data_IF_946018462497
#
_entry.id   IF_946018462497
#
_cell.length_a   1.000
_cell.length_b   1.000
_cell.length_c   1.000
_cell.angle_alpha   90.00
_cell.angle_beta   90.00
_cell.angle_gamma   90.00
#
_symmetry.space_group_name_H-M   'P 1'
#
loop_
_entity.id
_entity.type
_entity.pdbx_description
1 polymer ?
#
# COMPACT_ATOMS: atom_id res chain seq x y z
N UNK A 1 -16.65 -80.10 -33.40
CA UNK A 1 -15.19 -80.01 -32.83
C UNK A 1 -15.73 -79.15 -30.90
N UNK A 2 -15.65 -80.13 -29.94
CA UNK A 2 -14.75 -80.79 -28.83
C UNK A 2 -14.77 -79.29 -28.03
N UNK A 3 -14.52 -79.41 -26.56
CA UNK A 3 -14.15 -78.41 -25.97
C UNK A 3 -12.84 -78.65 -25.40
N UNK A 4 -11.99 -78.08 -24.95
CA UNK A 4 -10.62 -78.16 -24.02
C UNK A 4 -10.70 -77.52 -22.97
N UNK A 5 -11.22 -78.10 -21.60
CA UNK A 5 -10.82 -77.48 -20.48
C UNK A 5 -9.43 -77.15 -19.72
N UNK A 6 -8.78 -76.52 -18.15
CA UNK A 6 -7.36 -76.77 -18.13
C UNK A 6 -7.09 -75.35 -17.78
N UNK A 7 -6.52 -74.87 -16.83
CA UNK A 7 -6.55 -75.09 -15.82
C UNK A 7 -6.36 -73.91 -14.50
N UNK A 8 -6.59 -73.57 -13.03
CA UNK A 8 -6.08 -72.64 -11.57
C UNK A 8 -4.44 -74.26 -11.48
N UNK A 9 -3.28 -73.67 -10.36
CA UNK A 9 -3.47 -72.40 -9.42
C UNK A 9 -2.68 -72.17 -9.46
N UNK A 10 -2.35 -70.69 -8.42
CA UNK A 10 -1.39 -71.01 -6.83
C UNK A 10 -0.19 -69.94 -6.79
N UNK A 11 0.17 -68.69 -6.65
CA UNK A 11 1.40 -68.27 -5.47
C UNK A 11 0.43 -67.15 -4.66
N UNK A 12 -0.03 -67.47 -3.39
CA UNK A 12 0.55 -67.72 -2.44
C UNK A 12 1.43 -66.50 -1.78
N UNK A 13 1.18 -65.51 -1.21
CA UNK A 13 1.86 -64.60 -0.28
C UNK A 13 1.81 -64.13 0.65
N UNK A 14 1.37 -64.60 1.91
CA UNK A 14 1.05 -64.54 3.02
C UNK A 14 1.93 -64.07 3.81
N UNK A 15 1.97 -63.01 4.56
CA UNK A 15 1.92 -62.47 5.75
C UNK A 15 0.86 -61.26 6.28
N UNK A 16 0.49 -61.84 7.50
CA UNK A 16 -0.18 -60.89 8.11
C UNK A 16 0.07 -59.74 9.19
N UNK A 17 -0.51 -59.01 10.25
CA UNK A 17 -0.35 -58.45 10.81
C UNK A 17 0.68 -57.10 11.49
N UNK A 18 0.36 -56.13 11.75
CA UNK A 18 -0.40 -55.85 13.06
C UNK A 18 -0.88 -54.19 12.92
N UNK A 19 -2.48 -53.81 13.89
CA UNK A 19 -2.54 -52.42 14.12
C UNK A 19 -1.20 -51.72 14.71
N UNK A 20 -1.08 -50.53 14.94
CA UNK A 20 -0.61 -49.68 15.34
C UNK A 20 -1.50 -48.14 15.77
N UNK A 21 -1.97 -48.22 16.68
CA UNK A 21 -2.80 -46.80 17.68
C UNK A 21 -1.27 -46.56 18.03
N UNK A 22 -1.73 -45.18 17.65
CA UNK A 22 -1.15 -44.24 18.93
C UNK A 22 -1.75 -43.02 18.53
N UNK A 23 -2.25 -42.34 19.97
CA UNK A 23 -3.23 -40.91 20.16
C UNK A 23 -2.48 -39.72 19.71
N UNK A 24 -3.16 -38.97 19.02
CA UNK A 24 -2.56 -37.28 18.65
C UNK A 24 -3.79 -36.54 19.68
N UNK A 25 -3.49 -36.25 20.82
CA UNK A 25 -4.53 -35.25 21.74
C UNK A 25 -4.22 -33.95 21.28
N UNK A 26 -5.57 -33.39 20.64
CA UNK A 26 -5.61 -32.04 19.64
C UNK A 26 -6.59 -31.54 20.92
N UNK A 27 -6.14 -30.91 21.49
CA UNK A 27 -6.97 -29.85 22.41
C UNK A 27 -8.01 -29.12 21.79
N UNK A 28 -9.38 -29.19 21.93
CA UNK A 28 -10.66 -28.41 22.04
C UNK A 28 -10.58 -27.29 22.87
N UNK A 29 -10.01 -26.17 22.11
CA UNK A 29 -10.30 -24.89 22.47
C UNK A 29 -11.88 -24.67 22.46
N UNK A 30 -11.99 -24.35 23.48
CA UNK A 30 -14.03 -24.11 23.68
C UNK A 30 -13.45 -22.23 23.48
N UNK A 31 -14.30 -21.31 22.52
CA UNK A 31 -14.41 -20.38 22.36
C UNK A 31 -15.84 -19.90 22.84
N UNK A 32 -15.43 -19.99 24.85
CA UNK A 32 -16.13 -19.33 25.37
C UNK A 32 -16.68 -17.69 25.25
N UNK A 33 -17.51 -17.62 24.26
CA UNK A 33 -17.84 -15.75 24.12
C UNK A 33 -19.27 -15.50 24.83
N UNK A 34 -18.42 -15.22 26.69
CA UNK A 34 -19.35 -14.55 27.34
C UNK A 34 -19.02 -12.59 27.49
N UNK A 35 -20.04 -11.90 26.53
CA UNK A 35 -20.09 -10.91 27.08
C UNK A 35 -21.21 -10.60 27.85
N UNK A 36 -20.77 -9.84 29.16
CA UNK A 36 -21.66 -9.60 29.74
C UNK A 36 -22.65 -7.74 29.26
N UNK A 37 -23.44 -8.14 29.37
CA UNK A 37 -25.02 -7.02 29.21
C UNK A 37 -24.38 -5.59 29.80
N UNK A 38 -24.06 -4.47 29.23
CA UNK A 38 -24.77 -3.49 30.29
C UNK A 38 -25.78 -2.47 29.39
N UNK A 39 -26.55 -2.68 30.54
CA UNK A 39 -28.02 -2.22 30.07
C UNK A 39 -27.90 -0.69 30.85
N UNK A 40 -27.97 0.71 29.51
CA UNK A 40 -28.43 1.56 30.35
C UNK A 40 -29.50 2.20 29.60
N UNK A 41 -31.10 2.09 30.52
CA UNK A 41 -32.15 3.05 29.91
C UNK A 41 -31.53 4.26 29.85
N UNK A 42 -32.42 5.25 28.67
CA UNK A 42 -32.75 6.42 29.61
C UNK A 42 -33.82 6.69 27.74
N UNK A 43 -35.08 6.79 27.80
CA UNK A 43 -35.79 7.23 27.52
C UNK A 43 -35.74 9.02 26.89
N UNK A 44 -36.18 9.80 26.24
CA UNK A 44 -37.08 9.68 24.92
C UNK A 44 -37.15 10.48 24.40
N UNK A 45 -38.09 10.98 23.18
CA UNK A 45 -39.12 11.76 22.82
C UNK A 45 -38.62 12.99 22.15
N UNK A 46 -38.27 13.75 20.99
CA UNK A 46 -39.30 13.88 20.09
C UNK A 46 -39.25 14.78 20.06
N UNK A 47 -38.81 16.13 19.01
CA UNK A 47 -40.04 17.15 18.38
C UNK A 47 -39.31 17.36 16.56
N UNK A 48 -39.76 17.86 16.22
CA UNK A 48 -39.69 18.55 14.73
C UNK A 48 -39.28 20.08 14.61
N UNK A 49 -38.78 20.38 13.73
CA UNK A 49 -38.73 21.51 12.53
C UNK A 49 -37.12 22.19 12.17
N UNK A 50 -37.11 22.18 11.29
CA UNK A 50 -36.44 22.58 9.99
C UNK A 50 -37.39 24.23 10.29
N UNK A 51 -36.56 25.11 10.22
CA UNK A 51 -36.29 26.35 9.15
C UNK A 51 -35.18 26.93 9.11
N UNK A 52 -34.38 27.27 7.48
CA UNK A 52 -33.43 28.03 7.75
C UNK A 52 -33.98 29.76 7.87
N UNK A 53 -33.34 30.76 8.04
CA UNK A 53 -32.51 31.26 6.99
C UNK A 53 -31.27 32.10 7.34
N UNK A 54 -30.78 32.44 6.22
CA UNK A 54 -29.40 33.68 6.06
C UNK A 54 -29.33 34.48 6.96
N UNK A 55 -28.25 35.04 7.55
CA UNK A 55 -27.73 36.47 7.89
C UNK A 55 -25.87 36.29 8.13
N UNK A 56 -25.86 37.45 7.26
CA UNK A 56 -24.19 37.58 7.02
C UNK A 56 -24.00 38.23 8.39
N UNK A 57 -23.06 38.58 8.96
CA UNK A 57 -22.34 39.81 9.78
C UNK A 57 -21.20 40.39 9.45
N UNK A 58 -21.28 41.41 8.84
CA UNK A 58 -20.12 42.86 8.42
C UNK A 58 -19.44 43.02 9.85
N UNK A 59 -18.24 43.16 10.49
CA UNK A 59 -17.63 44.22 11.18
C UNK A 59 -17.11 45.36 10.35
N UNK A 60 -17.88 46.37 10.88
CA UNK A 60 -17.30 47.89 10.35
C UNK A 60 -16.55 48.86 11.74
N UNK A 61 -15.39 48.85 11.46
CA UNK A 61 -14.45 49.61 12.52
C UNK A 61 -14.08 51.09 11.23
N UNK A 62 -14.48 52.39 12.48
CA UNK A 62 -14.21 53.39 12.22
C UNK A 62 -12.97 54.22 11.96
N UNK A 63 -12.98 55.11 11.05
CA UNK A 63 -12.06 56.28 11.50
C UNK A 63 -12.12 57.35 11.95
N UNK A 64 -11.26 57.75 13.00
CA UNK A 64 -10.57 59.12 12.88
C UNK A 64 -9.81 59.62 14.02
N UNK A 65 -8.95 60.41 13.24
CA UNK A 65 -8.18 61.74 14.65
C UNK A 65 -6.83 61.46 15.31
N UNK A 66 -5.74 61.63 14.27
CA UNK A 66 -4.77 62.55 14.70
C UNK A 66 -3.52 62.21 16.20
N UNK A 67 -2.50 62.55 15.72
CA UNK A 67 -1.71 63.95 14.74
C UNK A 67 -0.31 63.64 14.71
N UNK A 68 0.44 63.90 13.56
CA UNK A 68 1.37 64.17 13.09
C UNK A 68 2.66 65.12 14.18
N UNK A 69 3.63 64.19 14.88
CA UNK A 69 4.52 65.11 14.76
C UNK A 69 6.33 64.54 14.18
N UNK A 70 6.68 66.35 13.82
CA UNK A 70 7.69 66.59 12.94
C UNK A 70 9.04 66.26 14.30
N UNK A 71 9.99 66.53 13.27
CA UNK A 71 11.46 66.38 13.29
C UNK A 71 12.71 65.86 13.67
N UNK A 72 13.69 65.71 13.24
CA UNK A 72 14.43 66.30 11.90
C UNK A 72 15.59 64.65 11.57
N UNK A 73 15.76 64.62 10.05
CA UNK A 73 17.27 63.62 10.29
C UNK A 73 18.38 64.24 10.79
N UNK A 74 18.94 63.57 11.51
CA UNK A 74 20.45 63.68 12.12
C UNK A 74 21.52 62.87 11.61
N UNK A 75 21.88 63.08 9.84
CA UNK A 75 22.84 62.27 8.99
C UNK A 75 24.23 61.72 10.20
N UNK A 76 24.43 60.78 11.24
CA UNK A 76 25.52 60.00 11.65
C UNK A 76 26.29 58.77 10.80
N UNK A 77 27.12 59.23 10.15
CA UNK A 77 28.29 58.49 10.03
C UNK A 77 28.75 57.63 11.20
N UNK A 78 28.82 56.43 10.58
CA UNK A 78 28.63 55.33 12.05
C UNK A 78 28.98 54.14 10.89
N UNK A 79 30.29 53.95 9.93
CA UNK A 79 31.28 53.25 9.51
C UNK A 79 31.44 51.91 10.66
N UNK A 80 30.70 50.78 10.30
CA UNK A 80 31.20 49.43 10.77
C UNK A 80 31.21 47.80 9.90
N UNK A 81 32.47 47.88 9.34
CA UNK A 81 32.89 47.20 8.44
C UNK A 81 33.08 45.86 9.25
N UNK A 82 32.09 45.07 9.75
CA UNK A 82 31.82 43.85 10.00
C UNK A 82 30.90 42.41 10.23
N UNK A 83 30.38 42.98 8.80
CA UNK A 83 29.10 41.29 9.00
C UNK A 83 30.19 40.60 7.33
N UNK A 84 30.38 39.77 7.43
CA UNK A 84 31.01 38.48 6.68
C UNK A 84 29.87 38.05 5.74
N UNK A 85 30.11 38.10 4.50
CA UNK A 85 29.10 37.85 3.27
C UNK A 85 28.75 36.20 3.54
N UNK A 86 27.04 36.04 4.28
CA UNK A 86 26.74 34.67 4.41
C UNK A 86 26.74 34.60 2.90
N UNK A 87 26.88 33.60 2.26
CA UNK A 87 27.26 32.91 1.06
C UNK A 87 25.41 32.56 0.59
N UNK A 88 24.67 33.31 0.07
CA UNK A 88 23.68 33.85 -0.77
C UNK A 88 23.13 32.34 -1.71
N UNK A 89 24.54 31.77 -2.02
CA UNK A 89 24.22 30.41 -2.80
C UNK A 89 23.72 29.02 -2.06
N UNK A 90 24.08 29.22 -0.69
CA UNK A 90 23.74 27.87 0.13
C UNK A 90 22.18 27.46 0.21
N UNK A 91 21.52 28.48 0.71
CA UNK A 91 19.74 28.65 0.88
C UNK A 91 19.67 27.89 0.05
N UNK A 92 19.23 28.75 -1.52
CA UNK A 92 18.78 27.68 -2.88
C UNK A 92 18.23 26.24 -2.84
N UNK A 93 19.64 25.61 -2.45
CA UNK A 93 20.27 24.28 -3.28
C UNK A 93 19.35 23.44 -1.82
N UNK A 94 19.08 24.11 -0.71
CA UNK A 94 18.53 23.45 0.74
C UNK A 94 16.61 22.95 0.21
N UNK A 95 16.25 24.23 -0.25
CA UNK A 95 14.82 23.79 -0.47
C UNK A 95 14.34 22.89 -1.69
N UNK A 96 15.10 23.15 -2.45
CA UNK A 96 14.76 21.61 -3.93
C UNK A 96 15.06 20.34 -3.17
N UNK A 97 15.55 20.21 -2.31
CA UNK A 97 16.29 18.74 -1.51
C UNK A 97 15.30 18.12 -1.02
N UNK A 98 14.65 19.33 0.05
CA UNK A 98 13.44 19.05 0.81
C UNK A 98 12.15 19.35 -0.03
N UNK A 99 12.02 19.40 -1.24
CA UNK A 99 10.92 19.46 -1.87
C UNK A 99 10.24 18.24 -2.45
N UNK A 100 11.64 17.43 -3.34
CA UNK A 100 11.44 16.10 -3.67
C UNK A 100 11.19 14.71 -2.54
N UNK A 101 10.76 15.11 -1.50
CA UNK A 101 10.56 13.80 -0.28
C UNK A 101 9.12 13.48 -0.43
N UNK A 102 8.11 13.98 -0.61
CA UNK A 102 7.04 13.87 -0.92
C UNK A 102 6.52 12.89 -2.24
N UNK A 103 7.14 11.93 -2.45
CA UNK A 103 6.50 10.78 -3.58
C UNK A 103 5.45 10.38 -2.54
N UNK A 104 4.03 10.35 -2.22
CA UNK A 104 3.10 9.94 -1.82
C UNK A 104 2.58 8.73 -3.05
N UNK A 105 2.85 7.34 -2.67
CA UNK A 105 2.67 6.40 -3.33
C UNK A 105 0.95 6.67 -3.66
N UNK A 106 1.21 7.14 -5.46
CA UNK A 106 -0.21 7.85 -5.26
C UNK A 106 -0.67 6.61 -6.26
N UNK A 107 -2.07 6.50 -5.58
CA UNK A 107 -2.78 5.54 -6.21
C UNK A 107 -2.81 4.99 -8.02
N UNK A 108 -2.56 3.60 -8.41
CA UNK A 108 -2.25 3.96 -9.36
C UNK A 108 -3.94 3.66 -10.37
N UNK A 109 -3.92 3.75 -11.73
CA UNK A 109 -4.97 3.32 -12.57
C UNK A 109 -4.79 2.65 -13.53
N UNK A 110 -4.74 1.78 -13.57
CA UNK A 110 -4.68 0.42 -14.85
C UNK A 110 -6.17 0.28 -15.81
N UNK A 111 -5.28 0.28 -16.70
CA UNK A 111 -6.80 0.58 -18.18
C UNK A 111 -7.19 -0.82 -18.38
N UNK A 112 -8.47 -1.60 -18.83
CA UNK A 112 -9.02 -2.24 -19.42
C UNK A 112 -9.64 -1.80 -20.23
N UNK A 113 -9.57 -2.33 -21.33
CA UNK A 113 -9.93 -2.18 -22.99
C UNK A 113 -11.13 -3.18 -22.77
N UNK A 114 -12.87 -3.00 -23.23
CA UNK A 114 -13.81 -3.97 -23.39
C UNK A 114 -14.30 -3.82 -24.22
N UNK A 115 -14.04 -4.80 -24.51
CA UNK A 115 -14.79 -5.31 -26.32
C UNK A 115 -13.94 -5.19 -27.28
N UNK A 116 -12.71 -4.85 -27.02
CA UNK A 116 -11.87 -4.12 -28.00
C UNK A 116 -11.20 -5.43 -29.55
N UNK A 117 -11.87 -5.54 -30.44
CA UNK A 117 -11.63 -6.84 -31.11
C UNK A 117 -12.48 -7.70 -30.64
N UNK A 118 -13.52 -7.78 -30.19
CA UNK A 118 -14.40 -9.02 -29.90
C UNK A 118 -14.51 -8.98 -28.61
N UNK A 119 -15.69 -9.97 -27.86
CA UNK A 119 -15.87 -10.32 -26.94
C UNK A 119 -14.54 -10.94 -26.05
N UNK A 120 -13.88 -9.63 -25.31
CA UNK A 120 -12.84 -9.71 -24.66
C UNK A 120 -12.62 -8.42 -23.51
N UNK A 121 -11.69 -8.64 -22.78
CA UNK A 121 -10.81 -7.40 -21.85
C UNK A 121 -9.75 -7.79 -22.65
N UNK A 122 -9.20 -6.34 -22.56
CA UNK A 122 -7.28 -6.41 -22.85
C UNK A 122 -6.67 -5.44 -22.23
N UNK A 123 -5.85 -5.46 -21.49
CA UNK A 123 -5.66 -7.33 -20.53
C UNK A 123 -6.77 -7.83 -19.99
N UNK A 124 -6.71 -9.56 -20.18
CA UNK A 124 -8.16 -9.85 -19.67
C UNK A 124 -7.71 -9.91 -18.01
N UNK A 125 -6.52 -9.87 -17.48
CA UNK A 125 -5.66 -10.17 -16.67
C UNK A 125 -5.07 -9.17 -15.74
N UNK A 126 -5.37 -8.17 -14.43
CA UNK A 126 -4.74 -7.65 -14.64
C UNK A 126 -4.20 -7.72 -12.60
N UNK A 127 -3.03 -6.87 -12.46
CA UNK A 127 -1.97 -7.12 -11.44
C UNK A 127 -2.08 -6.06 -10.85
N UNK A 128 -2.42 -4.95 -9.29
CA UNK A 128 -2.71 -4.05 -8.97
C UNK A 128 -2.50 -4.12 -7.51
N UNK A 129 -2.12 -2.85 -6.67
CA UNK A 129 -1.88 -3.07 -5.00
C UNK A 129 -3.31 -2.27 -4.68
N UNK A 130 -3.35 -2.44 -3.41
CA UNK A 130 -4.30 -1.97 -2.71
C UNK A 130 -4.06 -0.23 -2.60
N UNK A 131 -5.39 -0.20 -3.16
CA UNK A 131 -5.21 1.16 -3.27
C UNK A 131 -5.59 1.71 -4.75
N UNK A 132 -5.12 0.96 -5.52
CA UNK A 132 -5.08 0.82 -7.04
C UNK A 132 -6.56 0.78 -7.78
N UNK A 133 -6.98 1.63 -8.64
CA UNK A 133 -8.19 1.25 -9.24
C UNK A 133 -7.92 1.11 -11.13
N UNK A 134 -9.14 -0.17 -11.29
CA UNK A 134 -8.92 -0.03 -12.54
C UNK A 134 -10.20 0.68 -13.24
N UNK A 135 -9.52 1.00 -14.50
CA UNK A 135 -10.82 1.70 -15.27
C UNK A 135 -10.78 0.94 -16.79
N UNK A 136 -11.86 0.54 -16.78
CA UNK A 136 -12.48 -0.23 -17.80
C UNK A 136 -12.91 0.96 -18.86
N UNK A 137 -12.25 0.86 -20.01
CA UNK A 137 -13.20 1.68 -21.20
C UNK A 137 -13.60 0.83 -22.53
N UNK A 138 -15.00 1.23 -22.73
CA UNK A 138 -15.79 0.59 -23.74
C UNK A 138 -15.14 0.77 -25.19
N UNK A 139 -14.17 -0.23 -25.88
CA UNK A 139 -13.89 0.32 -27.37
C UNK A 139 -14.95 -0.26 -28.19
N UNK A 140 -15.96 -1.61 -27.38
CA UNK A 140 -16.86 -2.26 -28.09
C UNK A 140 -18.12 -1.97 -27.06
N UNK A 141 -19.20 -1.84 -28.28
CA UNK A 141 -20.59 -2.00 -27.31
C UNK A 141 -21.34 -3.28 -26.63
N UNK A 142 -22.64 -3.57 -26.32
CA UNK A 142 -23.32 -4.27 -25.61
C UNK A 142 -22.53 -5.59 -24.63
N UNK A 143 -21.31 -4.57 -23.79
CA UNK A 143 -20.53 -5.29 -23.01
C UNK A 143 -20.51 -4.86 -21.76
N UNK A 144 -20.36 -5.44 -20.60
CA UNK A 144 -20.18 -5.56 -19.17
C UNK A 144 -18.88 -5.84 -18.42
N UNK A 145 -18.50 -4.91 -17.03
CA UNK A 145 -17.78 -5.62 -16.26
C UNK A 145 -18.61 -5.55 -14.94
N UNK A 146 -19.03 -7.02 -14.21
CA UNK A 146 -19.27 -7.36 -13.39
C UNK A 146 -18.95 -8.76 -12.27
N UNK A 147 -18.75 -8.15 -11.14
CA UNK A 147 -17.92 -8.83 -9.97
C UNK A 147 -18.76 -10.23 -9.73
N UNK A 148 -17.19 -11.37 -9.98
CA UNK A 148 -17.70 -12.97 -9.70
C UNK A 148 -17.77 -13.81 -10.66
N UNK A 149 -18.38 -14.56 -11.06
CA UNK A 149 -17.98 -15.55 -12.30
C UNK A 149 -19.53 -15.50 -13.23
N UNK A 150 -19.39 -15.94 -13.90
CA UNK A 150 -20.65 -15.95 -14.93
C UNK A 150 -21.87 -16.86 -14.08
N UNK A 151 -23.18 -16.48 -14.34
CA UNK A 151 -24.14 -17.42 -13.23
C UNK A 151 -24.19 -16.78 -12.01
N UNK A 152 -23.19 -16.28 -11.21
CA UNK A 152 -22.51 -16.62 -9.86
C UNK A 152 -21.58 -14.97 -9.53
N UNK A 153 -22.32 -13.70 -9.50
CA UNK A 153 -22.35 -12.31 -9.32
C UNK A 153 -21.81 -12.30 -7.83
N UNK A 154 -20.83 -11.28 -7.14
CA UNK A 154 -20.63 -11.64 -5.60
C UNK A 154 -20.97 -10.39 -5.32
N UNK A 155 -21.63 -9.17 -6.23
CA UNK A 155 -22.08 -7.92 -5.69
C UNK A 155 -21.26 -6.65 -5.35
N UNK A 156 -19.97 -7.10 -5.68
CA UNK A 156 -18.51 -6.76 -5.00
C UNK A 156 -18.72 -4.85 -6.51
N UNK A 157 -18.96 -5.17 -7.55
CA UNK A 157 -19.03 -4.09 -8.63
C UNK A 157 -19.98 -4.80 -9.75
N UNK A 158 -20.66 -4.33 -10.38
CA UNK A 158 -21.23 -4.04 -12.01
C UNK A 158 -21.43 -2.71 -12.51
N UNK A 159 -21.19 -2.88 -13.92
CA UNK A 159 -21.48 -1.27 -14.74
C UNK A 159 -22.77 -1.27 -15.26
N UNK A 160 -23.20 -2.62 -15.52
CA UNK A 160 -24.12 -3.02 -16.44
C UNK A 160 -24.04 -3.00 -17.86
N UNK A 161 -25.31 -3.40 -18.79
CA UNK A 161 -24.57 -3.53 -20.16
C UNK A 161 -24.35 -1.83 -20.71
N UNK A 162 -23.50 -1.71 -21.34
CA UNK A 162 -22.53 -0.41 -22.21
C UNK A 162 -22.33 -0.28 -23.36
N UNK A 163 -22.23 0.69 -23.60
CA UNK A 163 -21.93 0.48 -25.07
C UNK A 163 -20.11 1.74 -25.31
N UNK A 164 -19.84 1.53 -26.60
CA UNK A 164 -18.27 2.18 -27.10
C UNK A 164 -18.76 3.19 -26.40
N UNK A 165 -17.39 3.99 -25.78
CA UNK A 165 -16.84 5.24 -25.29
C UNK A 165 -17.56 5.21 -23.81
N UNK A 166 -18.01 4.54 -23.24
CA UNK A 166 -18.11 4.44 -21.90
C UNK A 166 -16.91 4.12 -21.14
N UNK A 167 -16.97 4.70 -19.52
CA UNK A 167 -16.07 4.17 -19.14
C UNK A 167 -16.40 4.00 -17.59
N UNK A 168 -15.97 2.83 -16.71
CA UNK A 168 -16.46 2.75 -15.28
C UNK A 168 -14.74 2.39 -14.64
N UNK A 169 -14.93 2.80 -13.40
CA UNK A 169 -13.81 3.08 -12.42
C UNK A 169 -14.07 2.12 -11.20
N UNK A 170 -13.22 1.37 -10.62
CA UNK A 170 -13.33 0.83 -9.64
C UNK A 170 -12.13 0.65 -9.20
N UNK A 171 -12.20 1.16 -7.79
CA UNK A 171 -11.14 1.47 -6.91
C UNK A 171 -11.14 0.13 -5.70
N UNK A 172 -9.97 -0.59 -5.86
CA UNK A 172 -9.83 -2.11 -4.65
C UNK A 172 -9.10 -1.80 -3.60
N UNK A 173 -9.65 -1.55 -2.11
CA UNK A 173 -9.12 -1.47 -1.05
C UNK A 173 -8.81 -2.36 0.08
N UNK A 174 -9.02 -3.54 -0.43
CA UNK A 174 -8.58 -5.62 -0.07
C UNK A 174 -7.78 -5.78 -0.60
N UNK A 175 -6.51 -6.54 -0.60
CA UNK A 175 -6.00 -8.12 -1.24
C UNK A 175 -6.61 -9.39 -1.58
N UNK A 176 -6.16 -9.25 -2.60
CA UNK A 176 -7.03 -10.64 -3.16
C UNK A 176 -7.15 -10.82 -4.40
N UNK A 177 -7.72 -12.23 -5.12
CA UNK A 177 -8.45 -11.74 -6.38
C UNK A 177 -9.32 -12.04 -7.06
N UNK A 178 -9.81 -10.76 -7.58
CA UNK A 178 -11.31 -10.73 -8.42
C UNK A 178 -11.76 -11.22 -9.21
N UNK A 179 -12.61 -12.35 -9.60
CA UNK A 179 -12.93 -12.76 -10.59
C UNK A 179 -13.83 -11.57 -11.27
N UNK A 180 -14.19 -11.16 -13.03
CA UNK A 180 -15.25 -10.64 -13.44
C UNK A 180 -15.61 -11.29 -14.23
N UNK A 181 -16.98 -10.53 -15.13
CA UNK A 181 -17.39 -11.35 -16.18
C UNK A 181 -18.00 -10.56 -16.75
N UNK A 182 -18.60 -10.57 -18.38
CA UNK A 182 -19.11 -9.50 -19.13
C UNK A 182 -20.72 -10.24 -19.15
N UNK A 183 -21.52 -9.47 -18.30
CA UNK A 183 -22.83 -10.70 -18.43
C UNK A 183 -23.25 -10.86 -19.36
N UNK A 184 -23.25 -10.45 -20.54
CA UNK A 184 -23.79 -10.97 -22.05
C UNK A 184 -23.01 -11.93 -22.37
N UNK A 185 -21.95 -12.41 -21.94
CA UNK A 185 -20.92 -12.82 -23.16
C UNK A 185 -20.03 -14.18 -21.87
N UNK A 186 -20.46 -13.75 -20.76
CA UNK A 186 -19.54 -14.74 -20.05
C UNK A 186 -19.93 -16.27 -20.21
N UNK A 187 -21.20 -16.22 -20.04
CA UNK A 187 -21.51 -17.97 -20.16
C UNK A 187 -21.60 -18.56 -21.24
N UNK A 188 -21.78 -17.60 -22.33
CA UNK A 188 -21.68 -18.11 -23.70
C UNK A 188 -20.56 -18.50 -24.78
N UNK A 189 -19.38 -17.71 -24.00
CA UNK A 189 -18.63 -17.00 -24.83
C UNK A 189 -17.11 -16.80 -24.28
N UNK A 190 -17.11 -17.01 -22.85
CA UNK A 190 -15.68 -17.41 -21.87
C UNK A 190 -15.42 -15.56 -21.95
N UNK A 191 -16.34 -14.18 -22.08
CA UNK A 191 -15.34 -13.17 -21.88
C UNK A 191 -15.58 -12.81 -20.07
N UNK A 192 -14.50 -13.32 -19.45
CA UNK A 192 -14.16 -13.79 -17.56
C UNK A 192 -12.64 -12.39 -17.94
N UNK A 193 -12.57 -12.40 -16.56
CA UNK A 193 -10.92 -11.96 -16.24
C UNK A 193 -10.86 -11.78 -15.07
N UNK A 194 -10.16 -11.72 -14.13
CA UNK A 194 -9.21 -11.41 -12.70
C UNK A 194 -8.71 -9.80 -12.73
N UNK A 195 -9.11 -9.57 -11.67
CA UNK A 195 -7.96 -8.41 -10.78
C UNK A 195 -7.31 -9.38 -9.43
N UNK A 196 -5.93 -9.16 -9.67
CA UNK A 196 -5.16 -9.76 -8.71
C UNK A 196 -4.89 -8.15 -7.63
N UNK A 197 -5.42 -7.96 -7.00
CA UNK A 197 -4.86 -7.39 -5.99
C UNK A 197 -3.92 -7.87 -4.68
N UNK A 198 -2.60 -7.34 -5.08
CA UNK A 198 -1.41 -7.58 -3.84
C UNK A 198 -1.23 -6.46 -3.39
N UNK A 199 -0.76 -6.61 -1.76
CA UNK A 199 -0.74 -5.59 -0.68
C UNK A 199 0.16 -4.77 -1.33
N UNK A 200 -0.20 -3.21 -1.15
CA UNK A 200 0.94 -2.03 -1.56
C UNK A 200 2.49 -2.48 -1.40
N UNK A 201 3.11 -2.71 -2.06
CA UNK A 201 4.30 -2.40 -1.28
C UNK A 201 4.46 -1.14 -1.16
N UNK A 202 5.36 -1.14 0.55
CA UNK A 202 5.71 0.22 0.88
C UNK A 202 7.04 0.55 0.09
N UNK A 203 7.16 1.97 0.11
CA UNK A 203 8.54 2.57 -0.34
C UNK A 203 9.78 2.80 0.72
N UNK A 204 10.46 2.20 0.39
CA UNK A 204 11.91 2.00 1.64
C UNK A 204 12.19 3.39 0.63
N UNK A 205 13.31 4.16 1.40
CA UNK A 205 13.94 4.76 0.75
C UNK A 205 15.57 5.30 2.01
N UNK A 206 16.34 4.94 1.10
CA UNK A 206 17.82 5.38 2.38
C UNK A 206 18.65 6.44 2.11
N UNK A 207 18.01 7.39 3.15
CA UNK A 207 18.49 8.38 3.65
C UNK A 207 19.95 8.98 4.02
N UNK A 208 20.42 8.02 4.71
CA UNK A 208 21.65 7.71 5.23
C UNK A 208 22.16 6.22 5.27
N UNK A 209 23.76 6.28 4.47
CA UNK A 209 24.05 4.69 4.88
C UNK A 209 26.01 5.39 4.95
N UNK A 210 26.28 5.08 6.27
CA UNK A 210 27.47 5.73 6.37
C UNK A 210 28.66 4.73 7.40
N UNK A 211 30.03 4.36 6.80
CA UNK A 211 30.60 3.91 7.82
C UNK A 211 31.66 4.51 8.45
N UNK A 212 32.30 4.39 9.64
CA UNK A 212 33.10 5.01 10.66
C UNK A 212 34.19 4.00 10.56
N UNK A 213 35.16 3.84 9.80
CA UNK A 213 36.36 3.07 10.19
C UNK A 213 37.01 2.93 11.29
N UNK A 214 37.50 3.79 12.25
CA UNK A 214 38.02 4.10 13.53
C UNK A 214 37.34 3.66 14.50
N UNK A 215 35.76 3.44 14.25
CA UNK A 215 34.81 2.93 15.18
C UNK A 215 34.38 1.24 14.97
N UNK A 216 34.58 0.98 13.90
CA UNK A 216 33.81 -0.59 13.02
C UNK A 216 32.42 -0.07 13.20
N UNK A 217 31.80 1.51 12.78
CA UNK A 217 30.54 1.20 13.15
C UNK A 217 29.53 1.83 11.69
N UNK A 218 28.51 0.70 11.44
CA UNK A 218 27.88 1.42 10.64
C UNK A 218 26.51 2.17 11.01
N UNK A 219 26.28 2.99 10.66
CA UNK A 219 25.30 4.31 10.82
C UNK A 219 24.04 4.27 9.95
N UNK A 220 22.89 3.54 9.90
CA UNK A 220 22.22 3.82 8.72
C UNK A 220 20.54 4.61 8.99
N UNK A 221 20.06 5.40 8.04
CA UNK A 221 18.81 5.70 8.25
C UNK A 221 17.72 5.63 7.12
N UNK A 222 16.72 5.64 6.81
CA UNK A 222 15.82 5.28 6.31
C UNK A 222 14.56 5.94 6.25
N UNK A 223 13.45 6.18 5.42
CA UNK A 223 12.17 6.54 5.79
C UNK A 223 11.33 5.09 5.05
N UNK A 224 10.01 5.28 5.36
CA UNK A 224 9.32 4.09 4.44
C UNK A 224 7.61 5.02 4.58
N UNK A 225 6.99 4.91 3.55
CA UNK A 225 5.44 5.14 3.21
C UNK A 225 4.94 5.11 3.54
N UNK A 226 5.36 3.53 4.88
CA UNK A 226 4.24 3.04 6.06
C UNK A 226 5.04 3.49 6.94
N UNK A 227 4.48 3.87 7.88
CA UNK A 227 4.85 4.33 9.26
C UNK A 227 4.56 2.93 10.34
N UNK A 228 3.95 1.85 9.98
CA UNK A 228 3.80 0.42 10.46
C UNK A 228 5.05 -0.25 10.14
N UNK A 229 5.65 -0.05 8.76
CA UNK A 229 6.84 -0.78 8.26
C UNK A 229 7.91 -1.38 9.20
N UNK A 230 8.27 -2.43 9.34
CA UNK A 230 9.75 -3.30 10.23
C UNK A 230 10.41 -3.40 9.38
N UNK A 231 11.24 -2.44 9.41
CA UNK A 231 12.59 -2.51 8.35
C UNK A 231 14.00 -3.39 9.13
N UNK A 232 14.45 -4.04 8.03
CA UNK A 232 16.13 -5.16 8.41
C UNK A 232 16.99 -4.56 7.53
N UNK A 233 18.28 -4.00 8.10
CA UNK A 233 19.52 -3.59 7.16
C UNK A 233 20.07 -5.45 6.56
N UNK A 234 20.69 -5.60 5.59
CA UNK A 234 21.49 -6.55 4.74
C UNK A 234 22.61 -6.13 4.65
N UNK A 235 23.57 -6.52 4.43
CA UNK A 235 24.88 -6.41 2.75
C UNK A 235 24.52 -7.20 1.90
N UNK A 236 24.28 -6.09 0.98
CA UNK A 236 23.91 -6.08 -0.17
C UNK A 236 24.49 -7.74 -1.09
N UNK A 237 25.92 -7.66 -0.80
CA UNK A 237 26.81 -8.98 -1.44
C UNK A 237 26.37 -9.93 -1.22
N UNK A 238 26.14 -9.98 0.12
CA UNK A 238 26.34 -11.95 0.91
C UNK A 238 24.63 -11.96 1.29
N UNK A 239 23.84 -11.19 1.47
CA UNK A 239 22.84 -11.21 1.76
C UNK A 239 22.72 -11.15 3.61
N UNK A 240 23.64 -11.14 4.32
CA UNK A 240 24.19 -11.31 5.61
C UNK A 240 23.24 -10.08 6.07
N UNK A 241 22.20 -10.33 6.99
CA UNK A 241 20.91 -9.87 7.80
C UNK A 241 22.15 -9.27 9.17
N UNK A 242 21.68 -7.66 9.31
CA UNK A 242 22.92 -7.12 10.23
C UNK A 242 22.05 -6.82 11.66
N UNK A 243 20.66 -6.59 11.58
CA UNK A 243 19.56 -6.70 12.05
C UNK A 243 18.59 -5.43 11.77
N UNK A 244 17.52 -4.96 12.60
CA UNK A 244 16.38 -4.48 12.79
C UNK A 244 16.91 -2.99 12.87
N UNK A 245 15.98 -1.93 12.39
CA UNK A 245 15.79 -0.41 12.33
C UNK A 245 14.87 -0.05 13.33
N UNK A 246 15.32 0.98 14.09
CA UNK A 246 13.98 1.38 14.78
C UNK A 246 13.01 2.67 13.94
N UNK A 247 12.12 2.06 14.50
CA UNK A 247 11.50 3.48 13.78
C UNK A 247 10.36 4.63 14.64
N UNK A 248 10.75 5.62 13.61
CA UNK A 248 9.74 6.52 14.74
C UNK A 248 8.65 7.61 13.40
N UNK A 249 7.28 6.75 13.65
CA UNK A 249 6.69 7.80 12.61
C UNK A 249 7.08 7.94 11.28
N UNK A 250 7.33 6.75 10.37
CA UNK A 250 7.81 6.82 9.06
C UNK A 250 9.07 6.66 8.77
N UNK A 251 10.73 6.93 9.75
CA UNK A 251 11.25 7.32 10.09
C UNK A 251 12.18 5.91 10.36
N UNK A 252 13.47 5.70 9.71
CA UNK A 252 13.94 4.54 10.94
C UNK A 252 15.63 5.16 10.70
N UNK A 253 15.96 4.32 11.59
CA UNK A 253 17.73 4.54 12.00
C UNK A 253 17.78 3.10 12.59
N UNK A 254 19.24 2.70 12.37
CA UNK A 254 20.46 1.65 12.86
C UNK A 254 21.80 2.28 13.26
N UNK A 255 22.14 1.86 14.20
CA UNK A 255 23.52 1.28 14.74
C UNK A 255 24.83 -0.10 14.73
N UNK A 256 25.20 -0.51 13.66
CA UNK A 256 25.81 -1.90 13.56
C UNK A 256 27.37 -1.58 14.34
N UNK A 257 27.83 -2.02 15.34
CA UNK A 257 29.21 -1.71 16.06
C UNK A 257 29.91 -3.23 15.89
N UNK A 258 30.91 -3.18 15.23
CA UNK A 258 32.27 -4.17 15.24
C UNK A 258 32.04 -4.93 13.72
N UNK A 259 31.46 -4.38 12.82
CA UNK A 259 31.09 -4.87 11.58
C UNK A 259 32.24 -4.42 10.85
N UNK A 260 32.81 -4.86 9.93
CA UNK A 260 33.58 -4.71 8.35
C UNK A 260 32.72 -3.73 7.55
N UNK A 261 33.31 -3.12 7.17
CA UNK A 261 32.65 -1.62 6.17
C UNK A 261 32.07 -2.41 4.58
N UNK A 262 30.82 -3.03 5.06
CA UNK A 262 29.89 -3.29 4.03
C UNK A 262 29.95 -2.91 2.16
N UNK A 263 30.79 -1.94 2.06
CA UNK A 263 30.43 -1.40 0.65
C UNK A 263 29.26 -0.88 0.22
N UNK A 264 27.73 -1.81 0.69
CA UNK A 264 26.76 -1.48 -0.09
C UNK A 264 25.81 -2.28 0.93
N UNK A 265 24.41 -1.54 1.40
CA UNK A 265 23.88 -2.05 2.01
C UNK A 265 22.52 -2.41 1.50
N UNK A 266 21.18 -3.03 2.04
CA UNK A 266 20.26 -3.50 1.58
C UNK A 266 18.91 -3.18 2.45
N UNK A 267 18.41 -2.16 2.44
CA UNK A 267 16.88 -2.25 3.59
C UNK A 267 15.94 -3.00 3.21
N UNK A 268 14.76 -3.45 3.97
CA UNK A 268 13.61 -4.56 3.44
C UNK A 268 12.92 -4.07 4.77
N UNK A 269 11.65 -3.94 3.78
CA UNK A 269 10.78 -3.54 4.72
C UNK A 269 9.93 -5.27 4.79
N UNK A 270 9.05 -5.53 5.95
CA UNK A 270 8.39 -6.41 5.96
C UNK A 270 7.19 -6.29 5.13
N UNK A 271 6.61 -5.13 4.90
CA UNK A 271 5.88 -4.90 4.05
C UNK A 271 6.04 -5.04 2.34
N UNK A 272 7.01 -5.56 2.19
CA UNK A 272 7.62 -5.59 0.52
C UNK A 272 8.40 -4.88 0.16
N UNK A 273 8.47 -3.56 0.25
CA UNK A 273 9.70 -2.38 -0.07
C UNK A 273 11.16 -2.86 0.49
N UNK A 274 12.11 -2.28 -0.62
CA UNK A 274 13.48 -2.65 -0.44
C UNK A 274 14.18 -1.08 -1.18
N UNK A 275 15.15 -1.00 -0.37
CA UNK A 275 15.96 0.03 -1.29
C UNK A 275 17.58 -0.40 -0.92
N UNK A 276 18.56 -0.05 -2.10
CA UNK A 276 20.04 -0.83 -1.84
C UNK A 276 20.92 0.73 -2.23
N UNK A 277 21.81 0.78 -1.42
CA UNK A 277 22.58 2.26 -1.45
C UNK A 277 24.07 1.97 -1.21
N UNK A 278 24.99 2.58 -1.59
CA UNK A 278 26.57 2.49 -1.34
C UNK A 278 26.60 3.03 0.12
N UNK A 279 27.60 2.62 0.79
CA UNK A 279 27.51 3.03 2.33
C UNK A 279 28.96 3.99 1.91
N UNK A 280 28.95 5.26 2.70
CA UNK A 280 29.89 6.62 2.17
C UNK A 280 30.76 6.44 3.88
N UNK A 281 32.19 6.68 3.26
CA UNK A 281 33.00 6.36 4.39
C UNK A 281 32.95 7.83 5.00
N UNK A 282 33.18 7.58 6.36
CA UNK A 282 33.01 9.10 7.38
C UNK A 282 34.51 9.29 7.83
#
# INVERSE_FOLDING_TARGET
MIAHHNSSPGNAGSVLWTDLLLPIAGLAMRVSARYPLLVRLAAGASFLRNPSPFRQAFYAFDQSNEPATKFPLSLGDGSNQNAAPMKLKTILVVCCVAFISLLSSRAATVQVQVGAGGLKFTPQNVTIHVGDTVQWTWAGSDHSTTSGTPGNPDGMWDSGVQNSGFVFNQTFTGAGTFAYYCSPHGSCCGMIGSVMVTAATDTVQITRAQYTSTRSQLTVQATDSDSSALLTVSVTSTGTILGPMRGNGGTYSAKFNGISNPVNITVTSNLGGSASAPVRGR
#
